data_IF_228004497585
#
_entry.id   IF_228004497585
#
_cell.length_a   1.000
_cell.length_b   1.000
_cell.length_c   1.000
_cell.angle_alpha   90.00
_cell.angle_beta   90.00
_cell.angle_gamma   90.00
#
_symmetry.space_group_name_H-M   'P 1'
#
loop_
_entity.id
_entity.type
_entity.pdbx_description
1 polymer ?
#
# COMPACT_ATOMS: atom_id res chain seq x y z
N UNK A 1 25.13 4.53 -25.53
CA UNK A 1 24.99 5.17 -23.99
C UNK A 1 23.45 4.99 -24.22
N UNK A 2 22.48 5.24 -25.19
CA UNK A 2 21.17 5.61 -25.01
C UNK A 2 20.38 3.93 -25.17
N UNK A 3 20.90 3.10 -25.51
CA UNK A 3 20.67 1.69 -25.43
C UNK A 3 20.07 1.72 -23.92
N UNK A 4 21.01 1.84 -22.45
CA UNK A 4 21.55 1.49 -21.54
C UNK A 4 20.35 2.78 -20.88
N UNK A 5 20.07 4.39 -20.99
CA UNK A 5 18.98 4.53 -20.50
C UNK A 5 17.93 4.04 -20.40
N UNK A 6 16.77 3.76 -22.15
CA UNK A 6 16.15 3.46 -22.09
C UNK A 6 15.40 2.27 -21.44
N UNK A 7 16.58 1.33 -21.16
CA UNK A 7 16.26 0.08 -20.34
C UNK A 7 16.01 0.45 -18.45
N UNK A 8 17.09 1.50 -18.44
CA UNK A 8 16.93 1.79 -16.67
C UNK A 8 15.70 2.66 -16.66
N UNK A 9 14.78 3.72 -17.24
CA UNK A 9 13.86 4.18 -17.17
C UNK A 9 13.18 3.36 -17.42
N UNK A 10 12.83 2.10 -18.38
CA UNK A 10 11.94 1.12 -18.67
C UNK A 10 11.73 0.23 -16.99
N UNK A 11 12.79 0.38 -16.57
CA UNK A 11 12.85 -0.49 -15.43
C UNK A 11 12.12 0.24 -14.29
N UNK A 12 12.38 1.28 -13.88
CA UNK A 12 11.82 2.17 -12.60
C UNK A 12 10.37 2.94 -12.97
N UNK A 13 10.00 2.83 -14.24
CA UNK A 13 9.15 3.26 -14.43
C UNK A 13 7.67 1.75 -14.67
N UNK A 14 8.45 0.81 -14.41
CA UNK A 14 7.46 -0.71 -14.13
C UNK A 14 7.50 -0.79 -13.08
N UNK A 15 8.89 -0.42 -11.97
CA UNK A 15 8.38 -0.88 -10.50
C UNK A 15 7.83 0.20 -9.94
N UNK A 16 7.72 1.47 -9.95
CA UNK A 16 7.42 2.80 -9.92
C UNK A 16 5.31 2.26 -10.25
N UNK A 17 5.25 1.78 -11.15
CA UNK A 17 3.96 1.34 -11.18
C UNK A 17 3.66 -0.01 -10.33
N UNK A 18 4.39 -1.08 -10.72
CA UNK A 18 3.98 -2.31 -9.63
C UNK A 18 3.57 -1.26 -8.08
N UNK A 19 4.17 -0.87 -7.40
CA UNK A 19 4.46 -0.19 -6.36
C UNK A 19 3.11 0.35 -6.27
N UNK A 20 3.38 1.78 -6.78
CA UNK A 20 2.06 1.93 -7.16
C UNK A 20 0.25 1.39 -7.41
N UNK A 21 0.44 -0.11 -7.76
CA UNK A 21 -1.01 -0.36 -7.98
C UNK A 21 -1.07 -0.98 -6.54
N UNK A 22 -0.05 -1.99 -6.06
CA UNK A 22 0.29 -2.20 -4.94
C UNK A 22 -0.23 -1.78 -3.85
N UNK A 23 0.05 -1.01 -3.26
CA UNK A 23 0.30 0.21 -2.34
C UNK A 23 -1.45 0.90 -2.67
N UNK A 24 -2.07 1.14 -3.30
CA UNK A 24 -3.18 1.54 -3.87
C UNK A 24 -3.91 0.62 -3.46
N UNK A 25 -3.82 -0.69 -3.93
CA UNK A 25 -5.04 -2.07 -3.69
C UNK A 25 -4.92 -2.25 -2.04
N UNK A 26 -4.05 -2.47 -1.14
CA UNK A 26 -3.75 -2.87 -0.19
C UNK A 26 -4.29 -1.51 0.77
N UNK A 27 -3.93 -0.16 0.19
CA UNK A 27 -4.64 1.13 0.93
C UNK A 27 -5.92 1.04 1.03
N UNK A 28 -6.70 0.83 -0.30
CA UNK A 28 -8.07 0.84 -0.68
C UNK A 28 -8.85 -0.21 0.37
N UNK A 29 -8.01 -1.59 0.73
CA UNK A 29 -8.53 -2.85 1.39
C UNK A 29 -9.13 -2.47 2.86
N UNK A 30 -7.47 -1.78 3.54
CA UNK A 30 -7.45 -0.92 4.26
C UNK A 30 -8.38 -0.06 5.03
N UNK A 31 -8.15 1.08 4.07
CA UNK A 31 -9.54 2.19 3.82
C UNK A 31 -10.83 1.78 4.01
N UNK A 32 -11.70 0.47 3.15
CA UNK A 32 -12.66 0.38 3.18
C UNK A 32 -12.68 -0.85 4.76
N UNK A 33 -11.98 -1.36 5.31
CA UNK A 33 -12.02 -1.97 6.53
C UNK A 33 -12.20 -0.81 7.70
N UNK A 34 -11.23 0.45 7.54
CA UNK A 34 -11.94 1.47 8.23
C UNK A 34 -12.94 1.75 8.25
N UNK A 35 -13.49 1.76 6.42
CA UNK A 35 -14.85 2.62 7.10
C UNK A 35 -16.33 1.85 7.21
N UNK A 36 -16.05 0.63 6.88
CA UNK A 36 -17.03 -0.31 7.23
C UNK A 36 -17.15 -1.19 7.78
N UNK A 37 -15.86 -1.73 8.16
CA UNK A 37 -15.83 -2.37 9.73
C UNK A 37 -15.58 -2.33 10.88
N UNK A 38 -14.59 -1.31 10.64
CA UNK A 38 -14.14 -0.81 12.22
C UNK A 38 -14.84 -0.46 13.23
N UNK A 39 -16.11 -0.07 12.87
CA UNK A 39 -17.07 0.78 14.06
C UNK A 39 -16.46 1.96 14.51
N UNK A 40 -16.53 1.74 16.03
CA UNK A 40 -16.09 2.74 16.97
C UNK A 40 -14.58 2.98 17.05
N UNK A 41 -13.52 2.15 16.51
CA UNK A 41 -12.72 2.18 16.28
C UNK A 41 -11.71 2.83 15.38
N UNK A 42 -12.70 3.27 13.99
CA UNK A 42 -12.27 3.85 12.47
C UNK A 42 -11.56 5.23 13.17
N UNK A 43 -11.51 5.88 13.99
CA UNK A 43 -10.62 7.00 14.57
C UNK A 43 -9.56 6.98 15.06
N UNK A 44 -9.57 5.80 15.93
CA UNK A 44 -8.11 5.05 16.09
C UNK A 44 -7.08 4.62 15.21
N UNK A 45 -8.07 3.85 14.17
CA UNK A 45 -7.25 3.47 13.20
C UNK A 45 -6.53 4.50 12.31
N UNK A 46 -7.01 5.54 11.74
CA UNK A 46 -6.81 6.68 11.03
C UNK A 46 -5.62 7.52 11.91
N UNK A 47 -5.80 7.59 13.30
CA UNK A 47 -5.19 8.17 13.96
C UNK A 47 -3.47 7.48 14.26
N UNK A 48 -3.38 6.04 14.06
CA UNK A 48 -2.94 5.54 14.21
C UNK A 48 -1.90 5.49 13.06
N UNK A 49 -2.54 5.63 11.69
CA UNK A 49 -2.13 5.39 10.24
C UNK A 49 -1.26 7.29 10.51
N UNK A 50 -2.16 8.06 10.22
CA UNK A 50 -0.82 9.57 10.64
C UNK A 50 0.01 9.49 11.27
N UNK A 51 -0.11 8.87 12.77
CA UNK A 51 1.10 8.69 13.94
C UNK A 51 2.39 7.89 12.49
N UNK A 52 2.30 6.45 12.40
CA UNK A 52 3.09 6.05 11.27
C UNK A 52 3.37 6.87 9.96
N UNK A 53 2.35 7.87 9.47
CA UNK A 53 3.47 8.70 8.33
C UNK A 53 4.40 9.27 9.10
N UNK A 54 4.53 10.24 10.25
CA UNK A 54 5.12 11.22 10.73
C UNK A 54 6.88 10.27 10.85
N UNK A 55 7.11 9.48 10.99
CA UNK A 55 8.36 8.82 11.21
C UNK A 55 9.62 8.76 10.20
N UNK A 56 10.48 9.21 9.87
CA UNK A 56 11.96 9.82 9.30
C UNK A 56 11.82 8.06 8.31
N UNK A 57 11.36 8.56 7.10
CA UNK A 57 12.02 7.73 5.81
C UNK A 57 13.27 7.04 5.87
N UNK A 58 14.67 7.97 5.89
CA UNK A 58 15.58 7.18 6.75
C UNK A 58 15.66 5.93 7.72
N UNK A 59 14.88 6.62 8.79
CA UNK A 59 15.03 5.20 9.66
C UNK A 59 14.09 4.30 9.42
N UNK A 60 12.98 4.37 8.71
CA UNK A 60 12.74 3.26 7.84
C UNK A 60 13.34 2.11 6.91
N UNK A 61 14.03 3.00 6.38
CA UNK A 61 15.30 2.19 5.39
C UNK A 61 16.26 1.40 6.06
N UNK A 62 16.69 2.02 7.60
CA UNK A 62 17.66 1.39 7.43
C UNK A 62 16.98 0.11 8.79
N UNK A 63 15.73 0.09 9.18
CA UNK A 63 15.05 -0.94 9.95
C UNK A 63 14.93 -2.11 9.03
N UNK A 64 14.08 -1.39 7.75
CA UNK A 64 14.24 -2.94 7.35
C UNK A 64 15.59 -3.01 6.57
N UNK A 65 16.34 -2.13 6.07
CA UNK A 65 18.04 -3.00 5.56
C UNK A 65 18.18 -3.85 6.99
N UNK A 66 18.17 -3.61 8.19
CA UNK A 66 18.22 -4.41 9.26
C UNK A 66 17.89 -5.89 9.72
N UNK A 67 16.47 -5.67 9.10
CA UNK A 67 15.14 -6.94 9.31
C UNK A 67 15.80 -8.00 7.65
N UNK A 68 16.22 -7.36 6.51
CA UNK A 68 16.48 -7.58 5.05
C UNK A 68 17.73 -8.28 4.77
N UNK A 69 18.57 -7.71 5.50
CA UNK A 69 20.39 -8.04 5.71
C UNK A 69 20.46 -9.39 5.93
N UNK A 70 21.64 -10.31 5.61
CA UNK A 70 22.33 -11.48 5.87
C UNK A 70 22.05 -11.87 6.95
N UNK A 71 22.39 -11.01 8.03
CA UNK A 71 22.32 -11.98 9.43
C UNK A 71 21.22 -11.08 9.60
N UNK A 72 19.96 -10.38 9.11
CA UNK A 72 18.84 -9.73 9.40
C UNK A 72 17.97 -10.96 10.45
N UNK A 73 16.75 -10.28 10.84
CA UNK A 73 15.88 -11.06 11.50
C UNK A 73 14.93 -11.97 10.90
N UNK A 74 14.90 -11.83 9.15
CA UNK A 74 14.73 -12.43 8.40
C UNK A 74 15.14 -13.97 8.19
N UNK A 75 16.18 -13.55 7.33
CA UNK A 75 17.33 -14.73 7.61
C UNK A 75 17.43 -15.57 8.45
N UNK A 76 17.08 -14.74 10.08
CA UNK A 76 17.63 -15.33 10.77
C UNK A 76 16.60 -16.68 11.47
N UNK A 77 15.72 -16.16 11.50
CA UNK A 77 14.36 -16.73 11.41
C UNK A 77 13.63 -17.90 10.31
N UNK A 78 14.07 -17.55 9.53
CA UNK A 78 14.12 -18.62 8.41
C UNK A 78 14.66 -19.96 8.32
N UNK A 79 16.20 -19.63 8.86
CA UNK A 79 17.41 -20.37 8.93
C UNK A 79 16.98 -21.15 10.31
N UNK A 80 16.42 -20.43 11.47
CA UNK A 80 16.00 -21.14 12.50
C UNK A 80 14.75 -21.94 12.55
N UNK A 81 14.03 -21.65 11.68
CA UNK A 81 12.67 -22.57 11.28
C UNK A 81 13.24 -23.62 10.14
N UNK A 82 14.67 -23.77 9.55
CA UNK A 82 14.69 -25.01 9.12
C UNK A 82 14.17 -24.67 7.69
N UNK A 83 13.96 -23.65 7.14
CA UNK A 83 13.22 -23.40 5.78
C UNK A 83 14.09 -23.40 4.67
N UNK A 84 15.39 -22.88 5.19
CA UNK A 84 16.71 -21.67 4.09
C UNK A 84 17.96 -22.76 5.35
N UNK A 85 18.52 -22.92 4.45
CA UNK A 85 19.84 -23.48 4.92
C UNK A 85 21.60 -22.16 4.59
N UNK A 86 21.35 -21.39 3.90
CA UNK A 86 21.94 -19.98 3.62
C UNK A 86 21.14 -18.95 3.73
N UNK A 87 21.57 -17.93 4.41
CA UNK A 87 20.67 -16.64 4.14
C UNK A 87 20.89 -16.29 2.36
N UNK A 88 19.52 -15.53 2.37
CA UNK A 88 18.80 -15.17 1.02
C UNK A 88 19.69 -13.72 1.08
N UNK A 89 20.97 -13.98 0.35
CA UNK A 89 21.83 -12.48 -0.01
C UNK A 89 20.99 -11.58 -0.88
N UNK A 90 20.29 -11.80 -2.07
CA UNK A 90 19.93 -10.71 -2.65
C UNK A 90 18.53 -10.18 -2.17
N UNK A 91 17.90 -10.55 -1.19
CA UNK A 91 16.87 -10.08 -0.47
C UNK A 91 16.85 -8.50 -0.36
N UNK A 92 17.73 -7.67 0.44
CA UNK A 92 18.07 -6.54 0.74
C UNK A 92 18.30 -5.54 -0.40
N UNK A 93 18.78 -5.80 -2.00
CA UNK A 93 18.90 -5.27 -2.93
C UNK A 93 17.86 -5.53 -4.10
N UNK A 94 16.77 -6.40 -3.73
CA UNK A 94 15.66 -7.16 -4.65
C UNK A 94 14.68 -6.01 -4.73
N UNK A 95 14.26 -6.08 -6.43
CA UNK A 95 12.59 -4.97 -6.57
C UNK A 95 12.16 -5.14 -5.59
N UNK A 96 11.69 -6.77 -5.02
CA UNK A 96 11.06 -6.98 -3.65
C UNK A 96 11.36 -6.51 -2.49
N UNK A 97 12.47 -5.89 -1.54
CA UNK A 97 12.96 -5.19 -0.84
C UNK A 97 12.53 -3.69 -0.90
N UNK A 98 12.64 -3.45 -2.10
CA UNK A 98 11.76 -1.72 -2.33
C UNK A 98 10.30 -1.58 -2.29
N UNK A 99 9.78 -2.67 -3.06
CA UNK A 99 8.52 -2.47 -2.84
C UNK A 99 7.88 -2.81 -1.64
N UNK A 100 8.57 -3.82 -0.56
CA UNK A 100 8.13 -3.38 0.57
C UNK A 100 8.21 -2.68 1.56
N UNK A 101 9.68 -1.67 1.53
CA UNK A 101 10.43 -0.40 2.16
C UNK A 101 9.57 0.71 1.65
N UNK A 102 9.53 0.91 0.34
CA UNK A 102 8.94 2.14 -0.08
C UNK A 102 7.18 1.81 0.09
N UNK A 103 6.64 0.53 -0.45
CA UNK A 103 5.09 0.77 -0.54
C UNK A 103 4.69 0.55 1.46
N UNK A 104 5.74 0.13 2.00
CA UNK A 104 4.98 -0.27 3.62
C UNK A 104 5.11 1.62 4.33
N UNK A 105 6.15 2.64 3.38
CA UNK A 105 6.15 4.11 3.51
C UNK A 105 4.93 4.47 3.25
N UNK A 106 4.78 4.10 1.68
CA UNK A 106 3.66 5.17 0.80
C UNK A 106 2.07 4.59 1.28
N UNK A 107 2.09 3.49 2.33
CA UNK A 107 0.91 2.70 2.35
C UNK A 107 -0.13 3.72 3.26
N UNK A 108 0.51 4.11 4.70
CA UNK A 108 -0.35 5.49 5.13
C UNK A 108 -0.86 6.82 4.24
N UNK A 109 -0.08 7.45 3.55
CA UNK A 109 0.27 8.32 2.25
C UNK A 109 -1.02 8.09 1.44
N UNK A 110 -1.24 6.80 0.98
CA UNK A 110 -2.12 6.17 -0.48
C UNK A 110 -3.39 5.87 0.47
N UNK A 111 -3.67 5.15 1.96
CA UNK A 111 -4.71 5.69 2.48
C UNK A 111 -5.78 6.10 2.74
N UNK A 112 -4.71 8.21 2.72
CA UNK A 112 -5.50 9.20 3.32
C UNK A 112 -6.68 9.75 2.52
N UNK A 113 -6.05 9.47 1.02
CA UNK A 113 -7.19 10.03 0.16
C UNK A 113 -8.52 9.12 -0.28
N UNK A 114 -8.07 7.91 0.12
CA UNK A 114 -9.07 6.61 -0.15
C UNK A 114 -9.77 6.88 0.72
N UNK A 115 -9.40 6.83 2.35
CA UNK A 115 -10.87 7.25 3.61
C UNK A 115 -11.57 8.39 3.04
N UNK A 116 -10.86 9.10 2.89
CA UNK A 116 -11.57 10.59 2.92
C UNK A 116 -12.87 10.33 1.58
N UNK A 117 -12.26 9.74 0.22
CA UNK A 117 -13.51 9.22 -0.48
C UNK A 117 -14.51 8.23 0.08
N UNK A 118 -13.93 7.22 0.85
CA UNK A 118 -15.02 6.00 1.74
C UNK A 118 -16.12 7.01 2.57
N UNK A 119 -15.33 7.74 2.80
CA UNK A 119 -16.44 8.52 4.52
C UNK A 119 -16.77 9.62 3.85
N UNK A 120 -16.69 9.99 2.28
CA UNK A 120 -18.18 10.85 1.47
C UNK A 120 -19.16 9.82 1.11
N UNK A 121 -19.26 8.44 1.23
CA UNK A 121 -20.19 8.03 0.92
C UNK A 121 -21.50 7.76 2.04
N UNK A 122 -22.81 8.05 1.89
CA UNK A 122 -23.89 8.13 2.80
C UNK A 122 -24.35 6.93 2.73
N UNK A 123 -24.21 6.26 3.77
CA UNK A 123 -24.84 4.77 4.58
C UNK A 123 -26.75 4.62 4.53
N UNK A 124 -27.19 5.81 3.88
CA UNK A 124 -28.71 5.86 3.52
C UNK A 124 -28.79 5.28 2.07
N UNK A 125 -27.70 5.88 1.03
CA UNK A 125 -27.54 5.18 -0.31
C UNK A 125 -27.16 3.89 -0.36
N UNK A 126 -26.29 3.41 0.39
CA UNK A 126 -26.11 1.86 1.03
C UNK A 126 -27.82 1.24 1.31
N UNK A 127 -28.09 2.04 2.09
CA UNK A 127 -29.55 1.48 2.75
C UNK A 127 -30.56 1.12 1.93
N UNK A 128 -30.94 2.49 1.06
CA UNK A 128 -32.00 2.07 -0.19
C UNK A 128 -31.52 1.49 -1.23
N UNK A 129 -30.36 0.73 -1.40
CA UNK A 129 -29.72 -0.20 -2.53
C UNK A 129 -30.37 -1.27 -1.76
N UNK A 130 -29.71 -1.77 -0.54
CA UNK A 130 -30.67 -3.14 -0.05
C UNK A 130 -31.59 -3.02 -0.11
N UNK A 131 -32.28 -2.25 0.15
CA UNK A 131 -33.87 -2.24 0.23
C UNK A 131 -34.67 -2.32 -1.01
N UNK A 132 -33.56 -2.14 -2.19
CA UNK A 132 -34.39 -2.35 -3.77
C UNK A 132 -33.93 -3.90 -3.69
N UNK A 133 -32.74 -4.91 -3.02
CA UNK A 133 -32.75 -5.80 -3.36
C UNK A 133 -31.15 -5.65 -3.67
N UNK A 134 -30.46 -5.03 -3.87
CA UNK A 134 -29.39 -4.92 -4.34
C UNK A 134 -28.53 -6.07 -3.08
N UNK A 135 -27.61 -6.99 -4.39
CA UNK A 135 -26.73 -7.80 -3.21
C UNK A 135 -25.28 -6.82 -3.30
N UNK A 136 -24.82 -7.51 -1.93
CA UNK A 136 -23.58 -6.87 -1.41
C UNK A 136 -22.71 -6.46 -2.81
N UNK A 137 -22.62 -7.60 -3.35
CA UNK A 137 -21.29 -7.78 -4.74
C UNK A 137 -21.51 -6.30 -5.51
N UNK A 138 -23.14 -5.69 -6.14
CA UNK A 138 -24.01 -5.24 -6.36
C UNK A 138 -23.58 -3.77 -5.66
N UNK A 139 -24.11 -3.62 -4.33
CA UNK A 139 -23.34 -2.78 -3.69
C UNK A 139 -21.73 -2.23 -3.62
N UNK A 140 -20.93 -2.75 -3.82
CA UNK A 140 -19.40 -3.17 -3.95
C UNK A 140 -19.02 -1.83 -5.40
N UNK A 141 -19.79 -3.09 -6.35
CA UNK A 141 -19.17 -2.33 -7.64
C UNK A 141 -20.04 -1.45 -8.18
N UNK A 142 -21.11 -0.89 -8.02
CA UNK A 142 -22.40 -0.25 -8.33
C UNK A 142 -21.82 1.49 -7.42
N UNK A 143 -21.92 1.17 -6.50
CA UNK A 143 -21.71 2.53 -5.09
C UNK A 143 -20.01 2.39 -4.74
N UNK A 144 -19.73 1.47 -4.22
CA UNK A 144 -18.46 1.67 -3.32
C UNK A 144 -17.38 2.02 -4.48
N UNK A 145 -17.37 1.43 -4.98
CA UNK A 145 -16.22 1.50 -5.99
C UNK A 145 -16.32 2.93 -6.68
N UNK A 146 -17.06 3.26 -7.71
CA UNK A 146 -17.00 4.16 -8.31
C UNK A 146 -17.15 5.95 -7.66
N UNK A 147 -17.55 5.33 -6.63
CA UNK A 147 -17.01 6.84 -5.28
C UNK A 147 -15.70 6.61 -4.69
N UNK A 148 -15.38 5.63 -4.73
CA UNK A 148 -13.81 5.85 -3.93
C UNK A 148 -12.90 5.67 -5.32
N UNK A 149 -13.40 5.58 -6.76
CA UNK A 149 -12.30 6.19 -7.71
C UNK A 149 -11.83 7.32 -7.78
N UNK A 150 -12.11 8.57 -7.02
CA UNK A 150 -11.70 10.00 -7.26
C UNK A 150 -10.19 10.01 -5.72
N UNK A 151 -10.70 8.95 -5.03
CA UNK A 151 -9.73 8.95 -3.85
C UNK A 151 -8.57 7.96 -4.76
N UNK A 152 -8.74 6.51 -5.42
CA UNK A 152 -7.96 5.56 -5.98
C UNK A 152 -6.64 6.21 -6.48
N UNK A 153 -7.46 7.16 -7.50
CA UNK A 153 -6.54 8.05 -8.60
C UNK A 153 -5.59 8.78 -8.00
N UNK A 154 -6.37 9.74 -6.85
CA UNK A 154 -5.14 10.35 -6.46
C UNK A 154 -4.34 9.36 -5.55
N UNK A 155 -4.68 8.96 -5.19
CA UNK A 155 -3.51 7.32 -3.97
C UNK A 155 -2.54 7.12 -5.15
N UNK A 156 -2.79 6.33 -6.42
CA UNK A 156 -2.32 5.78 -7.13
C UNK A 156 -1.54 6.93 -7.83
N UNK A 157 -1.60 8.21 -8.25
CA UNK A 157 -1.07 9.07 -8.81
C UNK A 157 -0.06 9.72 -7.50
N UNK A 158 -0.44 9.94 -6.44
CA UNK A 158 0.73 10.12 -5.73
C UNK A 158 2.11 8.99 -5.52
N UNK A 159 1.28 7.51 -5.43
CA UNK A 159 2.51 6.74 -4.99
C UNK A 159 3.58 6.18 -6.19
N UNK A 160 2.59 6.44 -7.75
CA UNK A 160 3.51 6.34 -8.98
C UNK A 160 4.51 7.56 -8.69
N UNK A 161 3.95 8.86 -8.61
CA UNK A 161 5.13 9.72 -8.62
C UNK A 161 6.04 10.27 -7.79
N UNK A 162 5.60 9.52 -6.63
CA UNK A 162 6.86 9.62 -5.60
C UNK A 162 7.89 7.98 -5.84
N UNK A 163 7.26 6.94 -6.18
CA UNK A 163 8.25 5.76 -6.32
C UNK A 163 8.61 6.13 -7.63
N UNK A 164 8.52 6.69 -9.05
CA UNK A 164 9.54 7.02 -9.81
C UNK A 164 10.40 7.94 -9.76
N UNK A 165 10.14 9.34 -8.34
CA UNK A 165 11.03 10.01 -8.28
C UNK A 165 12.33 9.41 -7.25
N UNK A 166 12.26 8.23 -6.35
CA UNK A 166 13.27 7.20 -5.50
C UNK A 166 14.60 6.62 -6.30
N UNK A 167 14.17 6.81 -7.54
CA UNK A 167 15.23 6.04 -8.16
C UNK A 167 15.86 6.36 -9.83
#
# INVERSE_FOLDING_TARGET
VGQKYYSALLFTFTIALIIAVIVTVVGFAFAYAIRFKAGRWGPACVSITLITLFGGYLVKIYAWKTILGNEGILNSALIGLRIIEQPLSYLLYSPGATVLTLGHWLLPLSALPIIASLRGIEDSAIDSARDLGARPRQIFFDIILPQAGPGLMAAFAFCFLIAAGDF
#
